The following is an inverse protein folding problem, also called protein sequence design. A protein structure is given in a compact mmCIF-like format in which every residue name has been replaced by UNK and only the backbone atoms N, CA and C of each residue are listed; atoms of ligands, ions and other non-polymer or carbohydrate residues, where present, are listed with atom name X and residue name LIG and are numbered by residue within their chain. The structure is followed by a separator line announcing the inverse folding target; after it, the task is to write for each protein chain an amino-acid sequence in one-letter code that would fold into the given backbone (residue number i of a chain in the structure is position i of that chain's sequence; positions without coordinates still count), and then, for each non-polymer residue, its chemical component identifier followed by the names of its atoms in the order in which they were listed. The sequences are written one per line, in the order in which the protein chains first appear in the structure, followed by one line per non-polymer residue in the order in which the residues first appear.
data_IF_858057864679
#
_entry.id   IF_858057864679
#
_cell.length_a   1.000
_cell.length_b   1.000
_cell.length_c   1.000
_cell.angle_alpha   90.00
_cell.angle_beta   90.00
_cell.angle_gamma   90.00
#
_symmetry.space_group_name_H-M   'P 1'
#
loop_
_entity.id
_entity.type
_entity.pdbx_description
1 polymer ?
#
# COMPACT_ATOMS: atom_id res chain seq x y z
N UNK A 1 3.96 13.58 3.19
CA UNK A 1 3.28 12.33 3.04
C UNK A 1 1.67 11.94 3.43
N UNK A 2 0.90 11.83 2.24
CA UNK A 2 -0.38 11.66 2.61
C UNK A 2 -1.13 11.12 3.69
N UNK A 3 -0.67 9.86 4.33
CA UNK A 3 -1.49 8.92 5.16
C UNK A 3 -0.48 9.23 6.58
N UNK A 4 0.50 10.26 6.51
CA UNK A 4 1.37 10.33 8.07
C UNK A 4 0.89 11.92 8.12
N UNK A 5 0.32 12.87 7.33
CA UNK A 5 -0.12 14.07 7.30
C UNK A 5 -1.91 14.13 7.78
N UNK A 6 -2.06 12.69 7.89
CA UNK A 6 -3.59 12.58 8.42
C UNK A 6 -4.23 12.33 9.62
N UNK A 7 -4.76 13.21 10.00
CA UNK A 7 -5.58 12.52 11.48
C UNK A 7 -6.18 11.52 11.09
N UNK A 8 -6.61 11.33 10.24
CA UNK A 8 -7.73 9.93 10.40
C UNK A 8 -7.24 8.85 10.95
N UNK A 9 -5.96 8.76 10.81
CA UNK A 9 -4.73 7.41 10.99
C UNK A 9 -3.80 7.50 12.16
N UNK A 10 -3.87 7.05 13.09
CA UNK A 10 -2.68 6.99 14.09
C UNK A 10 -1.31 5.98 14.08
N UNK A 11 -0.64 6.10 13.44
CA UNK A 11 0.45 5.01 12.97
C UNK A 11 1.80 5.60 13.58
N UNK A 12 1.95 4.87 14.53
CA UNK A 12 3.48 4.54 15.30
C UNK A 12 4.68 4.40 15.07
N UNK A 13 4.64 3.59 14.03
CA UNK A 13 5.95 2.82 13.05
C UNK A 13 5.42 2.37 12.05
N UNK A 14 6.26 1.85 11.11
CA UNK A 14 5.72 1.22 9.36
C UNK A 14 6.42 0.02 9.25
N UNK A 15 5.47 -0.89 9.13
CA UNK A 15 6.08 -2.43 8.44
C UNK A 15 6.40 -2.26 6.90
N UNK A 16 7.41 -1.60 6.52
CA UNK A 16 8.01 -1.17 4.85
C UNK A 16 7.64 -2.63 4.07
N UNK A 17 6.35 -2.49 3.03
CA UNK A 17 6.62 -3.77 1.84
C UNK A 17 8.04 -4.23 1.21
N UNK A 18 8.53 -5.71 1.90
CA UNK A 18 9.36 -6.56 1.59
C UNK A 18 9.89 -6.34 -0.25
N UNK A 19 8.56 -6.97 -0.91
CA UNK A 19 8.40 -7.06 -2.18
C UNK A 19 8.95 -5.92 -3.12
N UNK A 20 8.11 -4.65 -2.78
CA UNK A 20 8.45 -3.23 -2.89
C UNK A 20 9.64 -2.84 -2.96
N UNK A 21 9.96 -2.82 -1.41
CA UNK A 21 11.86 -2.90 -1.28
C UNK A 21 12.65 -3.20 -1.97
N UNK A 22 12.78 -4.47 -2.47
CA UNK A 22 13.76 -5.64 -2.99
C UNK A 22 14.03 -4.50 -4.16
N UNK A 23 12.90 -3.57 -4.93
CA UNK A 23 12.99 -2.93 -5.96
C UNK A 23 13.67 -1.32 -5.68
N UNK A 24 13.30 -0.97 -4.89
CA UNK A 24 13.39 0.71 -4.56
C UNK A 24 14.39 0.51 -3.84
N UNK A 25 14.59 -0.11 -3.16
CA UNK A 25 15.26 -0.24 -1.62
C UNK A 25 15.26 0.68 -0.17
N UNK A 26 15.99 1.27 0.58
CA UNK A 26 15.66 1.16 2.01
C UNK A 26 15.95 2.77 1.75
N UNK A 27 16.38 3.26 0.71
CA UNK A 27 16.84 4.83 1.15
C UNK A 27 15.34 5.61 0.38
N UNK A 28 14.22 4.95 0.20
CA UNK A 28 12.92 6.10 -0.54
C UNK A 28 12.44 6.48 0.97
N UNK A 29 12.29 5.13 1.67
CA UNK A 29 11.82 5.49 3.21
C UNK A 29 12.31 6.45 4.31
N UNK A 30 13.39 6.96 3.97
CA UNK A 30 14.37 7.70 5.09
C UNK A 30 13.75 9.15 5.16
N UNK A 31 12.74 9.68 4.29
CA UNK A 31 12.22 10.50 4.95
C UNK A 31 11.17 10.02 6.34
N UNK A 32 10.95 8.98 6.42
CA UNK A 32 9.80 8.53 7.54
C UNK A 32 10.60 9.12 8.85
N UNK A 33 11.59 8.49 8.77
CA UNK A 33 12.64 9.20 10.67
C UNK A 33 12.65 9.87 10.86
N UNK A 34 13.27 10.94 9.14
CA UNK A 34 14.34 12.23 9.28
C UNK A 34 12.98 13.02 9.72
N UNK A 35 12.09 13.38 8.99
CA UNK A 35 11.00 14.32 8.32
C UNK A 35 9.88 14.22 9.72
N UNK A 36 9.72 13.00 10.15
CA UNK A 36 8.32 12.19 11.06
C UNK A 36 8.38 12.23 11.93
N UNK A 37 9.97 11.73 12.55
CA UNK A 37 10.59 11.07 13.72
C UNK A 37 10.20 9.74 13.96
N UNK A 38 9.12 8.59 13.12
CA UNK A 38 8.68 7.27 13.30
C UNK A 38 9.65 6.83 12.43
N UNK A 39 9.85 5.47 13.39
CA UNK A 39 10.43 4.25 13.01
C UNK A 39 9.79 3.31 11.55
N UNK A 40 10.82 3.26 10.47
CA UNK A 40 10.02 2.35 9.47
C UNK A 40 11.17 1.13 9.16
N UNK A 41 10.42 -0.54 9.01
CA UNK A 41 11.28 -1.47 9.21
C UNK A 41 10.59 -2.22 8.24
N UNK A 42 11.58 -2.35 7.13
CA UNK A 42 11.16 -3.74 6.04
C UNK A 42 11.29 -4.97 6.53
N UNK A 43 10.06 -5.57 6.31
CA UNK A 43 10.10 -7.08 7.05
C UNK A 43 9.57 -7.75 5.31
N UNK A 44 10.03 -9.13 5.57
CA UNK A 44 9.59 -10.31 5.08
C UNK A 44 8.11 -10.41 5.19
N UNK A 45 7.62 -11.77 4.68
CA UNK A 45 6.15 -11.90 5.06
C UNK A 45 5.70 -13.58 5.69
N UNK A 46 7.01 -13.86 6.30
CA UNK A 46 6.66 -14.95 7.19
C UNK A 46 6.30 -14.24 8.51
N UNK A 47 5.37 -15.04 9.62
CA UNK A 47 5.02 -14.79 10.51
C UNK A 47 5.92 -14.72 11.24
N UNK A 48 6.90 -14.90 10.89
CA UNK A 48 8.32 -14.35 12.19
C UNK A 48 9.07 -13.10 11.45
N UNK A 49 9.20 -12.79 10.60
CA UNK A 49 9.34 -11.94 9.96
C UNK A 49 8.57 -10.72 10.04
N UNK A 50 7.47 -10.41 10.59
CA UNK A 50 6.48 -9.64 11.10
C UNK A 50 6.74 -9.25 12.32
N UNK A 51 7.09 -10.34 13.22
CA UNK A 51 6.99 -10.47 14.68
C UNK A 51 8.35 -9.45 15.02
N UNK A 52 9.17 -10.23 14.46
CA UNK A 52 10.28 -9.33 14.76
C UNK A 52 10.53 -8.16 13.88
N UNK A 53 9.99 -7.46 12.93
CA UNK A 53 9.92 -6.02 12.40
C UNK A 53 9.06 -5.02 13.98
N UNK A 54 7.78 -5.79 13.95
CA UNK A 54 7.21 -5.46 14.94
C UNK A 54 7.95 -5.14 16.12
N UNK A 55 8.90 -6.06 16.46
CA UNK A 55 9.82 -5.99 17.73
C UNK A 55 11.10 -4.79 17.63
N UNK A 56 11.21 -4.84 16.05
CA UNK A 56 12.33 -3.86 15.70
C UNK A 56 11.78 -2.36 15.79
N UNK A 57 10.43 -2.15 15.41
CA UNK A 57 10.01 -0.76 15.81
C UNK A 57 9.47 -0.79 17.20
N UNK A 58 9.51 -1.70 17.59
CA UNK A 58 9.02 -1.08 19.48
C UNK A 58 10.44 -0.64 20.13
N UNK A 59 11.28 -1.62 20.01
CA UNK A 59 12.90 -0.99 19.91
C UNK A 59 13.09 0.54 19.79
N UNK A 60 13.19 0.82 19.22
CA UNK A 60 12.93 2.12 18.34
C UNK A 60 12.26 3.20 19.18
N UNK A 61 11.01 3.14 18.88
CA UNK A 61 10.27 3.76 19.78
C UNK A 61 10.73 3.95 21.11
N UNK A 62 10.87 2.65 22.22
CA UNK A 62 11.18 2.63 23.65
C UNK A 62 12.72 3.75 23.43
N UNK A 63 14.15 3.54 22.61
CA UNK A 63 15.09 4.36 22.98
C UNK A 63 14.83 5.34 22.23
N UNK A 64 14.18 5.85 21.49
CA UNK A 64 13.99 7.34 21.10
C UNK A 64 14.86 7.90 19.75
N UNK A 65 15.04 6.53 19.11
CA UNK A 65 15.95 6.66 17.66
C UNK A 65 15.30 6.11 16.36
N UNK A 66 14.54 6.44 15.94
CA UNK A 66 13.78 6.27 14.75
C UNK A 66 14.43 6.14 13.62
N UNK A 67 14.37 5.04 12.79
CA UNK A 67 15.15 4.79 11.61
C UNK A 67 14.66 3.62 10.82
N UNK A 68 15.05 3.99 9.49
CA UNK A 68 14.82 2.65 8.56
C UNK A 68 15.78 1.34 8.71
N UNK A 69 15.40 0.12 8.96
CA UNK A 69 15.99 -1.09 9.47
C UNK A 69 15.50 -1.99 8.53
N UNK A 70 16.40 -2.65 7.63
CA UNK A 70 16.06 -4.34 7.00
C UNK A 70 16.05 -5.35 8.06
N UNK A 71 14.90 -5.71 8.11
CA UNK A 71 14.85 -6.88 8.71
C UNK A 71 15.18 -8.20 8.04
N UNK A 72 14.29 -7.74 6.28
CA UNK A 72 13.94 -8.83 4.79
C UNK A 72 15.37 -8.58 4.49
N UNK A 73 16.45 -8.90 5.24
CA UNK A 73 18.17 -8.75 4.61
C UNK A 73 18.14 -9.82 3.51
N UNK A 74 17.57 -11.28 3.36
CA UNK A 74 18.06 -12.23 2.82
C UNK A 74 17.67 -11.81 1.23
N UNK A 75 16.42 -10.24 0.82
CA UNK A 75 15.79 -10.11 -0.61
C UNK A 75 16.35 -8.82 -0.61
N UNK A 76 16.57 -8.12 0.32
CA UNK A 76 16.23 -6.45 0.13
C UNK A 76 17.97 -6.01 0.49
N UNK A 77 18.34 -5.09 -0.54
CA UNK A 77 19.11 -4.36 -0.28
C UNK A 77 19.28 -2.82 -0.13
N UNK A 78 19.95 -2.17 0.68
CA UNK A 78 19.82 -0.90 1.09
C UNK A 78 19.80 0.33 -0.67
N UNK A 79 20.17 -0.41 -1.27
CA UNK A 79 20.12 0.47 -2.79
C UNK A 79 18.81 -0.10 -3.47
N UNK A 80 18.46 -1.52 -3.02
CA UNK A 80 17.43 -2.27 -4.17
C UNK A 80 17.84 -2.63 -5.72
N UNK A 81 17.20 -2.88 -6.28
CA UNK A 81 17.57 -3.55 -8.45
C UNK A 81 17.82 -2.15 -8.81
N UNK A 82 18.93 -1.53 -8.61
CA UNK A 82 19.33 -0.78 -9.47
C UNK A 82 18.96 -1.17 -11.56
N UNK A 83 19.03 -1.98 -11.80
CA UNK A 83 18.91 -2.42 -12.78
C UNK A 83 17.21 -2.26 -13.38
N UNK A 84 16.73 -2.66 -12.37
CA UNK A 84 14.79 -2.26 -12.57
C UNK A 84 14.44 -1.03 -12.22
N UNK A 85 15.54 -0.24 -11.46
CA UNK A 85 15.20 1.23 -11.23
C UNK A 85 15.41 1.69 -12.63
N UNK A 86 16.68 1.56 -13.12
CA UNK A 86 16.31 1.81 -14.39
C UNK A 86 15.84 1.90 -15.64
N UNK A 87 15.76 0.77 -15.59
CA UNK A 87 14.09 -0.15 -16.86
C UNK A 87 13.15 1.02 -16.10
N UNK A 88 12.30 0.86 -15.17
CA UNK A 88 11.25 1.83 -14.74
C UNK A 88 11.58 3.39 -15.04
N UNK A 89 12.79 3.92 -14.84
CA UNK A 89 13.02 5.11 -14.72
C UNK A 89 12.97 5.34 -16.38
N UNK A 90 13.86 4.40 -17.17
CA UNK A 90 13.66 4.42 -18.99
C UNK A 90 12.28 4.53 -19.22
N UNK A 91 11.17 4.03 -18.66
CA UNK A 91 10.21 3.82 -19.24
C UNK A 91 9.33 4.91 -18.99
N UNK A 92 8.91 5.13 -17.73
CA UNK A 92 8.09 5.88 -17.04
C UNK A 92 8.46 6.54 -16.38
N UNK A 93 7.83 7.98 -16.35
CA UNK A 93 7.61 8.94 -15.51
C UNK A 93 6.89 9.27 -14.52
N UNK A 94 6.57 9.68 -13.45
CA UNK A 94 5.89 10.16 -12.04
C UNK A 94 4.52 11.00 -13.00
N UNK A 95 3.65 10.91 -12.49
CA UNK A 95 2.26 11.85 -12.35
C UNK A 95 1.71 11.77 -11.57
N UNK A 96 0.23 12.87 -11.08
CA UNK A 96 -0.76 12.82 -10.73
C UNK A 96 -1.66 11.65 -10.96
N UNK A 97 -1.78 11.16 -10.08
CA UNK A 97 -2.82 9.77 -10.41
C UNK A 97 -4.29 9.79 -9.01
N UNK A 98 -5.05 9.28 -9.11
CA UNK A 98 -6.33 9.11 -8.27
C UNK A 98 -6.18 7.96 -7.42
N UNK A 99 -6.17 8.03 -5.94
CA UNK A 99 -5.88 6.95 -5.25
C UNK A 99 -7.12 6.77 -4.10
N UNK A 100 -7.78 5.40 -4.61
CA UNK A 100 -8.85 5.34 -3.39
C UNK A 100 -8.48 5.68 -2.79
N UNK A 101 -10.05 6.49 -1.67
CA UNK A 101 -9.72 6.88 -0.27
C UNK A 101 -9.51 8.35 0.33
N UNK A 102 -8.16 8.69 -0.17
CA UNK A 102 -7.20 9.87 -0.61
C UNK A 102 -7.24 10.52 -1.73
N UNK A 103 -7.74 10.52 -2.57
CA UNK A 103 -8.09 11.22 -3.93
C UNK A 103 -7.38 11.18 -4.69
N UNK A 104 -6.77 12.64 -5.68
CA UNK A 104 -5.58 12.57 -6.36
C UNK A 104 -4.40 13.12 -5.67
N UNK A 105 -3.45 12.80 -6.14
CA UNK A 105 -2.12 12.80 -5.18
C UNK A 105 -1.27 13.14 -6.44
N UNK A 106 -0.12 14.57 -6.67
CA UNK A 106 0.61 14.69 -7.32
C UNK A 106 1.82 13.39 -6.91
N UNK A 107 3.03 12.95 -8.30
CA UNK A 107 3.55 12.40 -8.66
C UNK A 107 3.98 11.71 -7.60
N UNK A 108 2.62 10.41 -7.51
CA UNK A 108 2.77 9.11 -7.03
C UNK A 108 2.22 8.16 -7.85
N UNK A 109 1.64 8.40 -8.94
CA UNK A 109 1.28 7.68 -10.28
C UNK A 109 2.28 7.17 -10.99
N UNK A 110 2.53 6.62 -12.19
CA UNK A 110 3.28 6.27 -13.47
C UNK A 110 2.60 6.38 -14.89
N UNK A 111 2.98 7.22 -15.60
CA UNK A 111 2.31 7.42 -17.25
C UNK A 111 3.77 6.67 -17.82
N UNK A 112 3.34 6.42 -19.21
CA UNK A 112 4.62 5.28 -20.08
C UNK A 112 4.92 6.93 -20.82
N UNK A 113 6.64 7.28 -20.81
CA UNK A 113 7.05 8.65 -21.57
C UNK A 113 6.93 8.04 -23.13
N UNK A 114 6.81 9.42 -23.58
CA UNK A 114 6.37 9.84 -24.97
C UNK A 114 6.79 8.92 -26.08
N UNK A 115 7.71 8.53 -25.65
CA UNK A 115 9.39 7.63 -26.27
C UNK A 115 8.60 6.20 -26.56
N UNK A 116 7.74 5.95 -25.60
CA UNK A 116 7.11 4.28 -25.73
C UNK A 116 5.73 4.22 -25.93
N UNK A 117 5.22 5.86 -26.21
CA UNK A 117 3.63 5.58 -26.55
C UNK A 117 3.16 4.83 -27.38
N UNK A 118 3.52 4.22 -28.31
CA UNK A 118 3.08 2.82 -29.10
C UNK A 118 2.97 1.47 -28.04
N UNK A 119 2.93 1.82 -26.76
CA UNK A 119 2.57 0.86 -25.70
C UNK A 119 1.35 0.94 -24.77
N UNK A 120 1.48 2.32 -25.01
CA UNK A 120 0.21 3.43 -24.07
C UNK A 120 -1.01 3.22 -24.60
N UNK A 121 -2.26 2.07 -23.91
CA UNK A 121 -3.13 1.80 -24.51
C UNK A 121 -3.63 3.33 -24.52
N UNK A 122 -3.82 4.11 -23.80
CA UNK A 122 -4.63 5.31 -23.67
C UNK A 122 -3.97 6.58 -24.80
N UNK A 123 -2.42 6.21 -25.50
CA UNK A 123 -2.66 6.94 -26.84
C UNK A 123 -2.64 5.68 -28.39
N UNK A 124 -3.15 4.49 -27.89
CA UNK A 124 -3.62 3.81 -29.28
C UNK A 124 -5.20 3.69 -28.97
N UNK A 125 -5.35 4.20 -28.29
CA UNK A 125 -7.05 3.51 -28.51
C UNK A 125 -7.93 4.90 -28.09
N UNK A 126 -8.67 5.28 -29.17
CA UNK A 126 -9.77 5.88 -28.91
C UNK A 126 -10.80 5.47 -27.21
N UNK A 127 -11.24 5.85 -26.37
CA UNK A 127 -12.27 5.95 -25.22
C UNK A 127 -13.15 6.55 -25.59
N UNK A 128 -14.34 6.17 -25.29
CA UNK A 128 -15.47 7.34 -25.03
C UNK A 128 -15.38 7.86 -23.77
N UNK A 129 -15.45 9.17 -23.87
CA UNK A 129 -15.57 10.18 -22.68
C UNK A 129 -16.68 9.96 -21.57
N UNK A 130 -15.96 10.06 -20.35
CA UNK A 130 -17.43 9.94 -19.51
C UNK A 130 -18.08 9.21 -18.82
N UNK A 131 -17.54 7.87 -19.00
CA UNK A 131 -18.05 6.49 -18.06
C UNK A 131 -16.84 6.70 -16.53
N UNK A 132 -17.48 7.11 -15.90
CA UNK A 132 -17.43 8.00 -14.49
C UNK A 132 -17.84 6.20 -13.54
N UNK A 133 -16.89 5.61 -13.10
CA UNK A 133 -16.97 4.02 -12.45
C UNK A 133 -18.19 4.27 -11.26
N UNK A 134 -18.93 3.93 -11.39
CA UNK A 134 -20.34 3.53 -10.48
C UNK A 134 -19.68 3.57 -8.97
N UNK A 135 -19.19 4.73 -8.26
CA UNK A 135 -18.84 4.34 -6.87
C UNK A 135 -19.97 3.95 -5.95
N UNK A 136 -20.30 2.99 -5.60
CA UNK A 136 -21.22 2.86 -4.75
C UNK A 136 -21.01 3.34 -3.42
N UNK A 137 -21.71 4.33 -2.79
CA UNK A 137 -22.18 5.31 -2.21
C UNK A 137 -21.91 4.03 -0.64
N UNK A 138 -22.46 3.44 -0.23
CA UNK A 138 -22.20 2.52 1.07
C UNK A 138 -21.10 1.99 1.50
N UNK A 139 -20.38 1.78 0.28
CA UNK A 139 -19.28 1.06 0.38
C UNK A 139 -18.03 1.68 0.80
N UNK A 140 -17.19 1.24 2.00
CA UNK A 140 -16.03 1.94 2.92
C UNK A 140 -14.86 1.62 2.63
N UNK A 141 -14.82 1.02 1.17
CA UNK A 141 -13.28 0.83 0.90
C UNK A 141 -12.55 1.68 1.30
N UNK A 142 -12.41 2.95 1.09
CA UNK A 142 -11.22 4.26 1.11
C UNK A 142 -11.59 4.15 2.34
N UNK A 143 -12.24 3.91 3.15
CA UNK A 143 -11.67 4.24 4.71
C UNK A 143 -10.71 2.95 5.09
N UNK A 144 -11.05 1.65 4.58
CA UNK A 144 -10.66 -0.10 5.39
C UNK A 144 -9.19 0.78 4.28
N UNK A 145 -8.70 0.94 3.30
CA UNK A 145 -7.62 0.78 2.73
C UNK A 145 -6.82 1.83 3.60
N UNK A 146 -7.37 3.29 3.84
CA UNK A 146 -6.20 4.22 5.17
C UNK A 146 -5.79 3.74 5.95
N UNK A 147 -6.72 2.28 6.67
CA UNK A 147 -6.50 1.87 8.47
C UNK A 147 -7.54 3.29 9.13
N UNK A 148 -8.30 3.81 8.49
CA UNK A 148 -9.32 4.36 9.24
C UNK A 148 -10.34 3.78 9.84
N UNK A 149 -10.88 3.00 9.40
CA UNK A 149 -11.83 1.45 9.99
C UNK A 149 -11.47 0.16 9.35
N UNK A 150 -11.76 -0.98 10.24
CA UNK A 150 -11.36 -2.19 9.88
C UNK A 150 -12.87 -2.80 9.05
N UNK A 151 -12.51 -4.20 8.37
CA UNK A 151 -13.51 -4.15 7.49
C UNK A 151 -14.78 -4.63 8.28
N UNK A 152 -15.14 -5.01 9.37
CA UNK A 152 -16.37 -5.54 10.42
C UNK A 152 -16.91 -3.91 10.34
N UNK A 153 -16.37 -3.12 10.62
CA UNK A 153 -17.08 -1.62 10.82
C UNK A 153 -17.64 -1.21 9.64
N UNK A 154 -17.41 -1.86 8.43
CA UNK A 154 -18.63 -1.71 7.01
C UNK A 154 -19.80 -2.42 7.14
N UNK A 155 -20.78 -2.12 7.68
CA UNK A 155 -22.34 -2.23 7.49
C UNK A 155 -22.38 -3.49 6.28
N UNK A 156 -21.68 -3.24 5.38
CA UNK A 156 -21.82 -4.23 4.11
C UNK A 156 -21.28 -5.46 4.17
N UNK A 157 -20.40 -5.31 5.28
CA UNK A 157 -18.74 -6.58 5.37
C UNK A 157 -19.51 -7.89 5.67
N UNK A 158 -19.75 -9.10 4.88
CA UNK A 158 -20.42 -10.13 5.47
C UNK A 158 -21.82 -9.97 5.41
N UNK A 159 -22.71 -9.25 5.22
CA UNK A 159 -23.81 -8.98 4.84
C UNK A 159 -24.27 -8.76 3.22
N UNK A 160 -23.77 -7.85 2.39
CA UNK A 160 -24.02 -7.90 1.08
C UNK A 160 -22.85 -8.19 0.50
N UNK A 161 -21.83 -7.96 1.38
CA UNK A 161 -21.02 -7.80 0.42
C UNK A 161 -19.92 -9.17 0.82
N UNK A 162 -19.54 -9.41 -0.02
CA UNK A 162 -18.77 -11.58 0.08
C UNK A 162 -18.11 -11.59 -1.05
N UNK A 163 -17.44 -12.72 -0.77
CA UNK A 163 -16.58 -13.35 -2.29
C UNK A 163 -17.39 -13.15 -3.47
N UNK A 164 -18.50 -13.95 -3.29
CA UNK A 164 -19.54 -14.12 -4.47
C UNK A 164 -19.93 -13.15 -4.98
N UNK A 165 -20.52 -12.00 -3.44
CA UNK A 165 -21.26 -11.09 -4.17
C UNK A 165 -20.12 -9.17 -3.84
N UNK A 166 -19.57 -9.23 -4.62
CA UNK A 166 -18.03 -8.18 -4.21
C UNK A 166 -19.00 -6.59 -4.26
N UNK A 167 -19.01 -5.93 -3.10
CA UNK A 167 -19.94 -4.59 -3.49
C UNK A 167 -17.85 -3.71 -3.18
N UNK A 168 -17.07 -3.91 -3.70
CA UNK A 168 -16.28 -2.62 -3.27
C UNK A 168 -14.68 -4.18 -3.50
N UNK A 169 -13.64 -3.18 -4.39
CA UNK A 169 -12.51 -3.39 -4.79
C UNK A 169 -11.80 -4.57 -3.42
N UNK A 170 -12.11 -3.99 -2.30
CA UNK A 170 -11.08 -4.89 -1.17
C UNK A 170 -12.16 -6.24 -1.05
N UNK A 171 -13.21 -6.54 -1.49
CA UNK A 171 -13.70 -7.56 -1.27
C UNK A 171 -13.44 -8.50 -3.10
N UNK A 172 -12.96 -7.69 -4.30
CA UNK A 172 -12.37 -8.18 -5.31
C UNK A 172 -10.93 -8.83 -5.33
N UNK A 173 -9.87 -7.81 -4.76
CA UNK A 173 -8.64 -8.15 -4.93
C UNK A 173 -8.55 -9.42 -4.09
N UNK A 174 -7.43 -10.59 -4.55
CA UNK A 174 -6.94 -11.00 -4.04
C UNK A 174 -6.09 -10.47 -2.62
N UNK A 175 -5.56 -9.57 -2.57
CA UNK A 175 -4.67 -8.91 -1.86
C UNK A 175 -5.47 -7.45 -1.02
N UNK A 176 -6.81 -7.34 -1.47
CA UNK A 176 -7.66 -6.89 -0.93
C UNK A 176 -8.27 -6.77 1.04
N UNK A 177 -7.79 -6.42 1.87
CA UNK A 177 -8.18 -6.74 3.36
C UNK A 177 -9.84 -6.90 3.49
N UNK A 178 -10.59 -6.65 3.19
CA UNK A 178 -11.90 -6.85 2.93
C UNK A 178 -12.14 -8.60 2.77
N UNK A 179 -11.04 -9.03 1.72
CA UNK A 179 -11.14 -10.53 0.96
C UNK A 179 -10.72 -11.14 1.76
N UNK A 180 -9.06 -11.15 2.37
CA UNK A 180 -8.62 -11.66 3.36
C UNK A 180 -9.16 -11.51 4.55
N UNK A 181 -9.73 -10.71 5.25
CA UNK A 181 -10.06 -10.49 6.30
C UNK A 181 -11.86 -11.02 6.44
N UNK A 182 -11.96 -11.87 5.44
CA UNK A 182 -13.78 -12.82 5.13
C UNK A 182 -13.24 -13.95 5.46
N UNK A 183 -11.53 -14.34 4.65
CA UNK A 183 -11.30 -15.55 4.28
C UNK A 183 -10.90 -15.99 5.86
N UNK A 184 -10.19 -15.74 6.54
CA UNK A 184 -9.25 -15.93 7.56
C UNK A 184 -9.69 -16.00 9.20
N UNK A 185 -10.50 -14.91 8.76
CA UNK A 185 -11.16 -14.62 10.47
C UNK A 185 -12.93 -15.69 10.90
N UNK A 186 -13.19 -16.70 9.73
CA UNK A 186 -14.43 -17.85 10.28
C UNK A 186 -13.39 -18.61 10.81
N UNK A 187 -12.41 -19.20 11.56
CA UNK A 187 -11.95 -19.75 12.02
C UNK A 187 -11.52 -19.58 13.44
N UNK A 188 -11.75 -18.05 13.97
CA UNK A 188 -11.46 -17.78 15.44
C UNK A 188 -12.55 -18.09 16.25
N UNK A 189 -13.17 -19.01 15.80
CA UNK A 189 -14.53 -19.52 17.12
C UNK A 189 -13.91 -20.93 17.59
N UNK A 190 -12.80 -21.15 18.05
CA UNK A 190 -12.18 -22.04 18.16
C UNK A 190 -10.57 -21.64 18.94
N UNK A 191 -10.57 -20.81 20.49
CA UNK A 191 -9.81 -21.07 21.33
C UNK A 191 -10.55 -21.00 22.48
#
# INVERSE_FOLDING_TARGET
AVLLDSDRVQVDGFLCPGHVSTIIGAYPYEFIPKEYKKPAVITGFEPEDILEGIVFILRQIRSGLPRVEIQYRRAVKPEGNRSAQSLISRVFQPCETSWRGLGKIPGTGLQIKKKFHRFDGWHKFEFPAGQKAKVRPACRCGEVIIGAISPEECKLFRSRCNPERPMGPCMVSGEGTCSTHYKYQLESGTL
#
